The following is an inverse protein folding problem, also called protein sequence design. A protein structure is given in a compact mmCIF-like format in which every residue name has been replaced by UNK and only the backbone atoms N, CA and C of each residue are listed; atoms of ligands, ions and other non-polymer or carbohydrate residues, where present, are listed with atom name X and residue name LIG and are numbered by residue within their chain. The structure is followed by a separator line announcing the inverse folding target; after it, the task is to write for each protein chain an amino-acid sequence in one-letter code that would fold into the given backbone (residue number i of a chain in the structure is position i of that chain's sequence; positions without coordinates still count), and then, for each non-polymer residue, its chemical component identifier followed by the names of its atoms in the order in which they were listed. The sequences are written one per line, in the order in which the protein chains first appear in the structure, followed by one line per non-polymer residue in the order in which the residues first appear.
data_IF_801561486688
#
_entry.id   IF_801561486688
#
_cell.length_a   1.000
_cell.length_b   1.000
_cell.length_c   1.000
_cell.angle_alpha   90.00
_cell.angle_beta   90.00
_cell.angle_gamma   90.00
#
_symmetry.space_group_name_H-M   'P 1'
#
loop_
_entity.id
_entity.type
_entity.pdbx_description
1 polymer ?
#
# COMPACT_ATOMS: atom_id res chain seq x y z
N UNK A 1 -10.33 6.79 5.20
CA UNK A 1 -9.35 6.54 3.56
C UNK A 1 -10.29 5.44 2.91
N UNK A 2 -10.78 5.57 1.90
CA UNK A 2 -11.43 4.54 0.96
C UNK A 2 -9.85 3.92 0.10
N UNK A 3 -9.99 2.61 0.11
CA UNK A 3 -9.40 2.12 -0.83
C UNK A 3 -10.20 1.53 -2.38
N UNK A 4 -9.43 1.87 -3.70
CA UNK A 4 -10.40 1.49 -4.94
C UNK A 4 -10.14 0.10 -5.06
N UNK A 5 -10.88 -0.70 -4.24
CA UNK A 5 -10.54 -2.23 -4.29
C UNK A 5 -11.25 -2.57 -5.69
N UNK A 6 -12.12 -2.03 -6.30
CA UNK A 6 -12.07 -2.44 -7.57
C UNK A 6 -11.03 -2.28 -8.60
N UNK A 7 -10.46 -1.08 -8.28
CA UNK A 7 -9.58 -0.65 -9.24
C UNK A 7 -7.74 -1.91 -9.15
N UNK A 8 -7.98 -2.32 -7.93
CA UNK A 8 -6.70 -3.18 -7.36
C UNK A 8 -7.49 -4.28 -7.77
N UNK A 9 -8.86 -4.64 -7.95
CA UNK A 9 -9.26 -6.25 -8.11
C UNK A 9 -8.83 -5.58 -9.60
N UNK A 10 -9.48 -4.97 -10.91
CA UNK A 10 -8.81 -5.02 -12.02
C UNK A 10 -7.95 -5.11 -12.29
N UNK A 11 -6.66 -4.40 -11.74
CA UNK A 11 -5.11 -4.68 -11.86
C UNK A 11 -5.09 -6.01 -11.70
N UNK A 12 -5.21 -6.96 -10.59
CA UNK A 12 -4.79 -8.10 -10.17
C UNK A 12 -5.46 -9.49 -11.26
N UNK A 13 -6.46 -8.91 -11.91
CA UNK A 13 -7.37 -9.90 -12.61
C UNK A 13 -6.89 -9.77 -14.19
N UNK A 14 -6.07 -8.73 -14.70
CA UNK A 14 -6.12 -8.29 -15.80
C UNK A 14 -4.79 -9.41 -16.41
N UNK A 15 -4.90 -9.73 -17.94
CA UNK A 15 -4.12 -10.57 -18.50
C UNK A 15 -2.49 -10.06 -18.80
N UNK A 16 -3.09 -8.55 -19.02
CA UNK A 16 -1.90 -7.62 -19.85
C UNK A 16 -1.02 -7.63 -18.04
N UNK A 17 -0.08 -7.65 -18.00
CA UNK A 17 1.20 -7.09 -16.97
C UNK A 17 0.53 -5.67 -16.89
N UNK A 18 0.86 -5.26 -15.73
CA UNK A 18 0.89 -3.89 -15.56
C UNK A 18 2.14 -3.35 -14.42
N UNK A 19 2.76 -2.27 -14.92
CA UNK A 19 3.89 -1.98 -14.49
C UNK A 19 3.25 -0.79 -13.51
N UNK A 20 3.46 -0.80 -12.55
CA UNK A 20 3.38 0.38 -11.69
C UNK A 20 4.79 1.23 -11.20
N UNK A 21 5.16 2.31 -11.45
CA UNK A 21 6.30 2.92 -11.31
C UNK A 21 6.10 4.14 -10.72
N UNK A 22 6.55 4.32 -9.65
CA UNK A 22 6.77 5.67 -8.23
C UNK A 22 7.61 6.61 -8.29
N UNK A 23 7.35 7.92 -9.40
CA UNK A 23 7.45 8.87 -9.66
C UNK A 23 8.27 10.10 -8.70
N UNK A 24 7.92 9.96 -7.70
CA UNK A 24 7.87 10.76 -6.38
C UNK A 24 7.34 10.39 -5.13
N UNK A 25 5.80 10.60 -4.74
CA UNK A 25 5.50 9.91 -3.55
C UNK A 25 4.30 9.04 -3.84
N UNK A 26 4.00 7.87 -3.49
CA UNK A 26 3.01 7.05 -3.52
C UNK A 26 2.41 6.70 -2.31
N UNK A 27 1.25 7.33 -1.54
CA UNK A 27 1.09 7.76 0.03
C UNK A 27 -0.60 7.02 -0.18
N UNK A 28 -1.27 6.68 1.01
CA UNK A 28 -2.69 5.56 1.23
C UNK A 28 -3.03 4.96 0.33
N UNK A 29 -4.40 5.53 -0.64
CA UNK A 29 -4.75 4.33 -1.62
C UNK A 29 -3.66 4.34 -2.50
N UNK A 30 -3.10 5.00 -3.25
CA UNK A 30 -2.31 5.36 -3.98
C UNK A 30 -1.03 4.05 -3.54
N UNK A 31 -0.77 4.09 -2.94
CA UNK A 31 0.29 2.75 -2.42
C UNK A 31 -0.03 1.52 -2.30
N UNK A 32 -1.16 1.36 -2.09
CA UNK A 32 -1.95 -0.03 -2.36
C UNK A 32 -2.56 -0.49 -3.73
N UNK A 33 -3.08 0.39 -4.63
CA UNK A 33 -3.20 0.59 -5.82
C UNK A 33 -1.62 0.22 -6.75
N UNK A 34 -0.06 0.90 -6.40
CA UNK A 34 0.92 0.41 -6.79
C UNK A 34 1.35 -1.06 -5.94
N UNK A 35 0.79 -1.51 -5.16
CA UNK A 35 1.39 -2.69 -4.80
C UNK A 35 0.34 -3.82 -5.24
N UNK A 36 -0.46 -3.35 -6.11
CA UNK A 36 -1.47 -4.85 -7.02
C UNK A 36 -0.68 -4.79 -8.35
N UNK A 37 0.23 -4.00 -8.47
CA UNK A 37 1.01 -3.97 -9.74
C UNK A 37 1.83 -5.48 -10.27
N UNK A 38 1.85 -5.38 -10.99
CA UNK A 38 2.69 -7.07 -11.06
C UNK A 38 4.20 -6.92 -10.85
N UNK A 39 4.45 -5.55 -11.85
CA UNK A 39 6.11 -5.38 -11.76
C UNK A 39 5.86 -3.66 -11.15
N UNK A 40 6.69 -3.55 -10.30
CA UNK A 40 6.95 -2.32 -9.27
C UNK A 40 8.11 -1.86 -9.68
N UNK A 41 8.36 -1.06 -9.84
CA UNK A 41 9.65 0.29 -9.66
C UNK A 41 9.25 1.40 -9.04
N UNK A 42 10.39 1.95 -9.11
CA UNK A 42 10.83 3.49 -8.54
C UNK A 42 11.74 4.36 -8.80
N UNK A 43 11.77 5.71 -9.23
CA UNK A 43 13.23 6.26 -8.80
C UNK A 43 13.62 6.28 -7.73
N UNK A 44 15.03 6.83 -7.64
CA UNK A 44 15.78 6.96 -6.53
C UNK A 44 15.34 7.68 -5.04
N UNK A 45 14.61 9.07 -5.24
CA UNK A 45 14.53 9.70 -4.21
C UNK A 45 12.35 9.61 -4.38
N UNK A 46 11.92 8.66 -5.05
CA UNK A 46 10.78 8.44 -4.82
C UNK A 46 10.20 7.44 -3.60
N UNK A 47 9.07 7.52 -2.76
CA UNK A 47 8.73 7.22 -1.65
C UNK A 47 7.58 6.50 -0.85
N UNK A 48 6.97 6.00 -0.03
CA UNK A 48 6.10 5.33 0.17
C UNK A 48 5.86 5.80 1.39
N UNK A 49 4.09 6.12 1.79
CA UNK A 49 3.55 6.45 3.09
C UNK A 49 2.58 5.77 3.22
N UNK A 50 2.40 4.20 4.48
CA UNK A 50 1.63 3.78 4.94
C UNK A 50 1.57 3.65 5.86
N UNK A 51 -0.39 3.58 6.03
CA UNK A 51 -0.72 4.08 7.46
C UNK A 51 -2.31 3.55 7.15
N UNK A 52 -2.63 3.29 8.43
CA UNK A 52 -4.16 2.53 8.77
C UNK A 52 -5.22 3.20 8.63
N UNK A 53 -4.76 4.95 8.10
CA UNK A 53 -5.49 5.87 8.43
C UNK A 53 -6.11 6.47 9.29
N UNK A 54 -6.98 7.79 9.25
CA UNK A 54 -7.57 8.25 10.27
C UNK A 54 -8.81 8.50 10.22
N UNK A 55 -9.94 9.04 11.12
CA UNK A 55 -11.42 8.91 10.63
C UNK A 55 -12.29 9.53 11.75
N UNK A 56 -13.25 9.92 11.43
CA UNK A 56 -13.86 10.46 13.13
C UNK A 56 -15.02 9.69 13.41
N UNK A 57 -15.43 9.31 14.13
CA UNK A 57 -16.75 8.31 14.17
C UNK A 57 -17.89 9.22 15.00
N UNK A 58 -19.17 9.19 14.23
CA UNK A 58 -20.14 9.93 14.92
C UNK A 58 -21.42 9.59 14.36
N UNK A 59 -22.19 9.78 15.26
CA UNK A 59 -24.45 8.91 15.02
C UNK A 59 -24.37 8.26 16.48
N UNK A 60 -25.25 7.53 16.80
CA UNK A 60 -25.86 7.19 17.88
C UNK A 60 -24.46 6.20 17.89
N UNK A 61 -24.74 5.35 19.59
CA UNK A 61 -23.95 4.42 20.32
C UNK A 61 -23.80 3.05 19.17
N UNK A 62 -24.98 2.68 18.59
CA UNK A 62 -25.11 1.56 17.97
C UNK A 62 -24.04 1.71 16.39
N UNK A 63 -24.20 2.79 16.11
CA UNK A 63 -23.76 3.32 14.90
C UNK A 63 -22.46 3.71 15.14
N UNK A 64 -21.73 4.02 15.65
CA UNK A 64 -20.59 4.16 16.23
C UNK A 64 -19.72 2.62 16.44
N UNK A 65 -20.89 2.02 17.45
CA UNK A 65 -19.88 0.75 17.66
C UNK A 65 -19.85 -0.22 16.22
N UNK A 66 -21.09 0.19 15.06
CA UNK A 66 -20.51 -0.74 13.94
C UNK A 66 -19.84 -0.16 12.84
N UNK A 67 -19.66 1.27 12.96
CA UNK A 67 -18.47 2.44 12.51
C UNK A 67 -17.16 1.81 13.26
N UNK A 68 -16.77 1.39 14.14
CA UNK A 68 -15.53 0.47 14.73
C UNK A 68 -15.51 -0.65 14.24
N UNK A 69 -16.04 -1.17 14.37
CA UNK A 69 -15.55 -2.89 14.49
C UNK A 69 -15.44 -2.59 12.44
N UNK A 70 -16.51 -2.12 11.38
CA UNK A 70 -15.71 -1.80 10.46
C UNK A 70 -14.29 -1.52 9.97
N UNK A 71 -14.37 -0.11 10.84
CA UNK A 71 -12.71 0.94 10.50
C UNK A 71 -11.91 -1.11 11.15
N UNK A 72 -11.88 -1.65 12.46
CA UNK A 72 -11.00 -2.45 13.02
C UNK A 72 -10.73 -3.83 11.45
N UNK A 73 -11.88 -3.64 10.88
CA UNK A 73 -11.81 -5.00 9.76
C UNK A 73 -11.05 -4.29 8.75
N UNK A 74 -11.08 -3.35 8.12
CA UNK A 74 -10.49 -2.43 7.07
C UNK A 74 -8.83 -2.35 7.68
N UNK A 75 -8.18 -2.56 8.94
CA UNK A 75 -7.37 -1.76 9.37
C UNK A 75 -6.60 -3.62 9.19
N UNK A 76 -7.14 -4.63 9.73
CA UNK A 76 -6.40 -6.03 9.55
C UNK A 76 -6.46 -5.89 7.79
N UNK A 77 -6.94 -5.97 7.18
CA UNK A 77 -7.37 -6.26 5.58
C UNK A 77 -6.16 -5.31 4.84
N UNK A 78 -5.98 -4.44 5.56
CA UNK A 78 -4.31 -3.60 5.30
C UNK A 78 -3.55 -3.83 5.29
N UNK A 79 -3.50 -4.50 6.86
CA UNK A 79 -2.47 -5.16 6.98
C UNK A 79 -2.43 -6.26 6.63
N UNK A 80 -3.15 -7.16 5.78
CA UNK A 80 -3.02 -8.56 5.38
C UNK A 80 -2.75 -8.17 3.93
N UNK A 81 -3.03 -7.58 3.00
CA UNK A 81 -2.19 -6.94 1.86
C UNK A 81 -1.27 -6.20 2.04
N UNK A 82 -0.33 -5.75 2.77
CA UNK A 82 0.80 -5.15 2.55
C UNK A 82 1.69 -6.95 3.19
N UNK A 83 1.29 -7.69 3.76
CA UNK A 83 2.04 -8.81 3.77
C UNK A 83 1.96 -9.59 2.67
N UNK A 84 0.30 -9.45 1.63
CA UNK A 84 0.55 -10.58 0.62
C UNK A 84 1.60 -9.92 0.11
N UNK A 85 1.75 -9.18 -0.24
CA UNK A 85 2.43 -8.10 -1.42
C UNK A 85 3.89 -7.60 -1.39
N UNK A 86 4.64 -8.09 0.17
CA UNK A 86 5.84 -7.64 0.47
C UNK A 86 6.18 -8.13 1.11
N UNK A 87 7.63 -8.76 1.51
CA UNK A 87 8.40 -9.62 2.58
C UNK A 87 8.62 -9.12 3.88
N UNK A 88 7.99 -8.40 4.28
CA UNK A 88 7.34 -7.82 5.71
C UNK A 88 6.95 -9.02 6.79
N UNK A 89 8.01 -9.42 7.83
CA UNK A 89 7.18 -9.80 8.96
C UNK A 89 5.74 -9.26 9.52
N UNK A 90 4.95 -10.28 9.98
CA UNK A 90 3.45 -9.66 10.54
C UNK A 90 3.77 -8.48 11.99
N UNK A 91 4.73 -9.38 12.67
CA UNK A 91 5.29 -8.15 13.37
C UNK A 91 5.97 -6.95 13.06
N UNK A 92 6.73 -6.94 11.83
CA UNK A 92 6.92 -5.64 11.59
C UNK A 92 5.71 -4.12 10.74
N UNK A 93 4.87 -5.14 10.40
CA UNK A 93 3.56 -4.32 9.33
C UNK A 93 2.72 -3.87 11.04
N UNK A 94 2.51 -5.05 11.93
CA UNK A 94 1.66 -4.51 13.38
C UNK A 94 2.35 -3.43 13.56
N UNK A 95 3.65 -2.82 13.70
CA UNK A 95 4.71 -1.79 14.82
C UNK A 95 4.07 -0.37 13.90
N UNK A 96 4.65 -0.95 12.52
CA UNK A 96 4.69 -0.23 11.87
C UNK A 96 3.44 0.84 10.90
N UNK A 97 2.06 0.10 10.77
CA UNK A 97 1.28 0.87 10.13
C UNK A 97 0.33 1.58 11.18
N UNK A 98 0.51 1.47 12.29
CA UNK A 98 -0.04 2.71 13.36
C UNK A 98 -0.20 3.79 13.14
N UNK A 99 1.25 4.10 12.31
CA UNK A 99 1.81 5.47 12.22
C UNK A 99 1.62 5.37 10.77
N UNK A 100 2.53 6.85 10.44
CA UNK A 100 3.12 6.68 9.38
C UNK A 100 4.23 6.47 8.72
N UNK A 101 4.30 5.32 8.04
CA UNK A 101 5.12 4.24 7.78
C UNK A 101 5.63 4.92 6.28
N UNK A 102 7.35 5.98 6.06
CA UNK A 102 7.69 6.29 5.20
C UNK A 102 8.86 5.19 4.20
N UNK A 103 8.76 4.43 3.14
CA UNK A 103 9.37 3.57 2.89
C UNK A 103 10.38 4.14 1.65
N UNK A 104 11.31 4.25 1.78
CA UNK A 104 12.47 4.83 1.03
C UNK A 104 13.16 3.53 0.17
N UNK A 105 13.68 3.49 -0.70
CA UNK A 105 14.41 3.21 -1.69
C UNK A 105 14.95 1.73 -1.57
N UNK A 106 15.82 1.94 -0.08
CA UNK A 106 16.72 0.80 0.32
C UNK A 106 15.67 -0.12 1.27
N UNK A 107 14.95 -0.02 1.83
CA UNK A 107 13.81 -0.19 2.92
C UNK A 107 12.60 -1.06 1.33
N UNK A 108 12.51 -0.65 0.39
CA UNK A 108 11.66 -0.51 -0.61
C UNK A 108 12.31 -1.72 -1.41
N UNK A 109 13.35 -2.31 -1.86
CA UNK A 109 14.49 -3.34 -2.10
C UNK A 109 14.17 -4.25 -0.92
N UNK A 110 14.86 -3.93 -0.22
CA UNK A 110 14.87 -4.98 0.74
C UNK A 110 13.80 -5.68 1.30
N UNK A 111 12.87 -5.10 1.26
CA UNK A 111 11.36 -5.56 1.63
C UNK A 111 10.28 -6.19 0.80
N UNK A 112 10.95 -5.81 -0.90
CA UNK A 112 10.10 -6.39 -1.89
C UNK A 112 8.55 -5.89 -1.63
N UNK A 113 8.45 -4.41 -1.63
CA UNK A 113 7.69 -3.02 -2.32
C UNK A 113 7.77 -2.62 -3.44
N UNK A 114 9.03 -2.44 -4.21
CA UNK A 114 9.66 -2.22 -5.77
C UNK A 114 10.11 -3.51 -6.09
N UNK A 115 10.26 -4.26 -7.03
CA UNK A 115 11.35 -4.89 -7.83
C UNK A 115 12.59 -4.43 -8.21
N UNK A 116 12.58 -3.41 -8.66
CA UNK A 116 14.04 -2.74 -8.97
C UNK A 116 13.69 -0.77 -8.41
N UNK A 117 15.03 0.02 -8.61
CA UNK A 117 14.90 1.56 -8.86
C UNK A 117 15.44 1.80 -10.08
N UNK A 118 14.63 2.73 -10.86
CA UNK A 118 15.18 2.74 -11.98
C UNK A 118 16.13 4.06 -11.73
N UNK A 119 17.13 3.55 -12.56
CA UNK A 119 18.56 4.69 -12.74
C UNK A 119 19.21 4.94 -13.77
N UNK A 120 18.12 4.50 -15.27
CA UNK A 120 18.63 4.81 -16.45
C UNK A 120 17.15 5.09 -17.28
N UNK A 121 16.70 5.93 -17.68
CA UNK A 121 15.27 5.01 -18.58
C UNK A 121 16.02 3.99 -19.76
N UNK A 122 16.56 3.85 -19.92
CA UNK A 122 16.57 2.39 -20.69
C UNK A 122 15.90 0.90 -19.56
N UNK A 123 15.80 1.22 -18.80
CA UNK A 123 15.39 0.11 -17.80
C UNK A 123 13.63 -0.43 -18.28
N UNK A 124 13.35 0.71 -18.89
CA UNK A 124 11.75 1.00 -18.82
C UNK A 124 11.28 0.87 -20.39
N UNK A 125 12.53 0.60 -21.05
CA UNK A 125 12.40 -0.17 -22.93
C UNK A 125 12.97 -0.90 -22.83
#
# INVERSE_FOLDING_TARGET
MDINYALIDTIKLSKTPIIGINIGQCASAAAYIFLSCHERYMLPHAYFILHQGSGTLSGTFEQICAQMEDYQQQVEELATFVLEHTNYSEEAVAEKIVGEWYIRKDEAMENGVVHGVITDVSMLF
#
